data_IF_331124726172
#
_entry.id   IF_331124726172
#
_cell.length_a   1.000
_cell.length_b   1.000
_cell.length_c   1.000
_cell.angle_alpha   90.00
_cell.angle_beta   90.00
_cell.angle_gamma   90.00
#
_symmetry.space_group_name_H-M   'P 1'
#
loop_
_entity.id
_entity.type
_entity.pdbx_description
1 polymer ?
#
# COMPACT_ATOMS: atom_id res chain seq x y z
N UNK A 1 -15.15 13.58 4.58
CA UNK A 1 -15.45 12.45 5.68
C UNK A 1 -14.04 12.44 5.97
N UNK A 2 -13.76 12.49 7.37
CA UNK A 2 -12.55 11.41 7.23
C UNK A 2 -12.91 10.50 8.03
N UNK A 3 -11.95 9.51 7.38
CA UNK A 3 -12.19 7.97 7.46
C UNK A 3 -11.20 7.55 8.89
N UNK A 4 -11.81 7.21 10.09
CA UNK A 4 -10.65 7.08 11.13
C UNK A 4 -10.13 6.14 11.09
N UNK A 5 -8.46 6.03 11.65
CA UNK A 5 -7.44 5.47 11.37
C UNK A 5 -7.33 4.59 12.86
N UNK A 6 -7.21 3.45 12.73
CA UNK A 6 -7.30 2.40 12.00
C UNK A 6 -8.68 1.83 11.41
N UNK A 7 -9.38 1.75 10.25
CA UNK A 7 -10.55 1.21 10.04
C UNK A 7 -10.98 -0.17 11.12
N UNK A 8 -12.29 -0.13 10.93
CA UNK A 8 -12.89 -1.26 11.41
C UNK A 8 -13.37 -1.67 10.39
N UNK A 9 -14.16 -3.36 10.73
CA UNK A 9 -14.72 -4.18 9.77
C UNK A 9 -16.11 -3.47 10.14
N UNK A 10 -16.81 -3.46 9.17
CA UNK A 10 -18.25 -2.81 8.85
C UNK A 10 -18.16 -1.22 8.94
N UNK A 11 -16.84 -0.98 9.25
CA UNK A 11 -17.14 0.47 8.73
C UNK A 11 -16.62 0.65 7.02
N UNK A 12 -16.96 2.19 6.79
CA UNK A 12 -16.82 2.46 5.23
C UNK A 12 -15.40 2.35 4.51
N UNK A 13 -15.39 2.09 3.35
CA UNK A 13 -14.08 2.29 2.55
C UNK A 13 -14.52 3.03 1.13
N UNK A 14 -13.93 3.66 0.37
CA UNK A 14 -13.90 3.84 -0.83
C UNK A 14 -15.21 2.88 -1.70
N UNK A 15 -14.59 1.49 -1.58
CA UNK A 15 -14.94 0.02 -2.36
C UNK A 15 -16.04 -0.30 -1.63
N UNK A 16 -16.69 0.48 -0.50
CA UNK A 16 -17.69 -0.32 0.38
C UNK A 16 -17.67 -0.50 1.55
N UNK A 17 -18.66 -1.61 2.00
CA UNK A 17 -18.22 -2.03 3.55
C UNK A 17 -17.02 -2.69 3.67
N UNK A 18 -16.29 -2.72 4.75
CA UNK A 18 -15.12 -3.45 5.08
C UNK A 18 -15.93 -4.56 5.92
N UNK A 19 -15.08 -5.73 4.87
CA UNK A 19 -15.10 -7.30 5.52
C UNK A 19 -14.18 -7.88 6.05
N UNK A 20 -13.17 -7.60 5.60
CA UNK A 20 -11.45 -8.30 6.07
C UNK A 20 -10.47 -7.33 6.49
N UNK A 21 -9.91 -6.97 7.56
CA UNK A 21 -8.75 -6.20 7.95
C UNK A 21 -7.61 -7.18 8.12
N UNK A 22 -6.22 -7.04 7.44
CA UNK A 22 -4.69 -7.60 7.75
C UNK A 22 -3.79 -6.31 7.99
N UNK A 23 -4.07 -5.78 9.52
CA UNK A 23 -2.39 -4.99 9.90
C UNK A 23 -1.49 -5.45 9.42
N UNK A 24 -0.91 -4.07 8.58
CA UNK A 24 0.55 -4.13 7.91
C UNK A 24 0.91 -3.14 8.60
N UNK A 25 1.14 -3.72 9.97
CA UNK A 25 2.38 -2.79 11.07
C UNK A 25 1.39 -1.68 11.52
N UNK A 26 2.05 -0.58 12.07
CA UNK A 26 1.19 0.30 12.68
C UNK A 26 0.73 1.89 12.35
N UNK A 27 0.99 2.00 11.01
CA UNK A 27 0.43 2.53 9.85
C UNK A 27 -0.45 2.14 8.79
N UNK A 28 -0.28 1.35 8.69
CA UNK A 28 -0.99 0.30 7.08
C UNK A 28 -2.06 -0.59 7.80
N UNK A 29 -3.09 -0.76 6.81
CA UNK A 29 -3.86 -1.96 7.04
C UNK A 29 -4.43 -2.47 5.51
N UNK A 30 -4.48 -3.61 5.05
CA UNK A 30 -4.95 -4.03 4.40
C UNK A 30 -6.56 -4.08 4.39
N UNK A 31 -7.00 -3.83 3.20
CA UNK A 31 -8.93 -4.28 3.77
C UNK A 31 -9.34 -4.69 2.54
N UNK A 32 -10.46 -5.58 2.67
CA UNK A 32 -11.06 -5.85 1.51
C UNK A 32 -13.12 -6.03 1.82
N UNK A 33 -13.62 -5.68 0.86
CA UNK A 33 -15.06 -5.15 1.01
C UNK A 33 -15.41 -6.72 -0.02
N UNK A 34 -16.59 -6.31 -0.29
CA UNK A 34 -17.51 -7.74 -1.26
C UNK A 34 -16.97 -7.85 -2.43
N UNK A 35 -16.50 -6.68 -3.16
CA UNK A 35 -16.36 -6.48 -4.81
C UNK A 35 -14.41 -6.09 -4.91
N UNK A 36 -13.76 -5.36 -3.99
CA UNK A 36 -12.89 -4.71 -4.20
C UNK A 36 -11.76 -5.01 -2.55
N UNK A 37 -10.98 -3.97 -2.54
CA UNK A 37 -10.23 -4.13 -1.56
C UNK A 37 -9.05 -2.98 -1.88
N UNK A 38 -7.88 -2.45 -0.88
CA UNK A 38 -6.88 -2.10 -1.05
C UNK A 38 -6.43 -1.81 0.68
N UNK A 39 -4.81 -0.63 -0.04
CA UNK A 39 -4.40 -0.49 1.25
C UNK A 39 -5.14 0.99 2.28
N UNK A 40 -5.36 1.10 3.65
CA UNK A 40 -5.78 2.00 4.27
C UNK A 40 -4.26 2.59 4.95
N UNK A 41 -3.76 3.44 4.89
CA UNK A 41 -2.68 3.91 6.00
C UNK A 41 -2.74 5.16 6.68
N UNK A 42 -2.28 5.83 7.48
CA UNK A 42 -2.65 6.44 8.40
C UNK A 42 -2.43 7.90 7.76
N UNK A 43 -2.89 8.99 8.26
CA UNK A 43 -2.76 10.79 7.59
C UNK A 43 -1.28 10.96 7.99
N UNK A 44 -0.62 10.30 9.25
CA UNK A 44 0.46 10.69 9.21
C UNK A 44 2.17 10.01 8.34
N UNK A 45 1.19 8.53 7.98
CA UNK A 45 2.19 7.92 7.28
C UNK A 45 2.18 8.72 5.35
N UNK A 46 0.95 8.91 5.34
CA UNK A 46 0.82 9.40 4.02
C UNK A 46 1.61 10.83 3.72
N UNK A 47 1.32 11.37 4.72
CA UNK A 47 2.65 12.94 4.53
C UNK A 47 3.90 12.78 4.65
N UNK A 48 4.53 11.87 4.54
CA UNK A 48 5.97 11.21 5.09
C UNK A 48 6.64 10.37 3.39
N UNK A 49 5.07 9.84 2.52
CA UNK A 49 5.12 9.79 1.41
C UNK A 49 5.99 10.91 0.24
N UNK A 50 6.54 10.61 -0.65
CA UNK A 50 6.66 11.85 -1.78
C UNK A 50 5.81 12.21 -2.08
N UNK A 51 5.51 13.94 -2.18
CA UNK A 51 4.14 14.07 -2.76
C UNK A 51 3.63 13.72 -4.39
N UNK A 52 4.37 12.90 -5.20
CA UNK A 52 3.81 12.17 -6.33
C UNK A 52 3.59 11.19 -6.05
N UNK A 53 3.58 10.70 -4.75
CA UNK A 53 3.04 8.94 -4.60
C UNK A 53 1.50 9.50 -3.51
N UNK A 54 1.63 10.38 -3.04
CA UNK A 54 0.72 10.74 -1.99
C UNK A 54 -1.11 10.64 -2.53
N UNK A 55 -1.55 10.96 -4.17
CA UNK A 55 -2.51 10.41 -4.59
C UNK A 55 -2.43 10.13 -5.93
N UNK A 56 -3.42 9.08 -6.49
CA UNK A 56 -3.11 8.46 -7.76
C UNK A 56 -4.49 9.26 -8.73
N UNK A 57 -4.85 8.81 -9.72
CA UNK A 57 -6.43 8.74 -10.47
C UNK A 57 -7.14 7.52 -9.48
N UNK A 58 -6.70 6.20 -8.75
CA UNK A 58 -7.54 5.33 -8.36
C UNK A 58 -7.11 5.36 -6.53
N UNK A 59 -6.21 6.32 -6.07
CA UNK A 59 -5.70 6.70 -4.41
C UNK A 59 -6.07 8.02 -4.19
N UNK A 60 -6.49 8.38 -2.61
CA UNK A 60 -6.78 9.63 -2.21
C UNK A 60 -7.07 9.76 -1.00
N UNK A 61 -6.51 10.33 -0.24
CA UNK A 61 -7.16 10.72 1.69
C UNK A 61 -6.33 9.53 2.05
N UNK A 62 -5.30 9.01 1.99
CA UNK A 62 -4.60 7.72 2.24
C UNK A 62 -5.17 6.04 2.10
N UNK A 63 -5.97 6.37 1.10
CA UNK A 63 -6.74 5.02 0.35
C UNK A 63 -5.93 4.31 -1.14
N UNK A 64 -5.36 3.27 -1.17
CA UNK A 64 -4.68 2.56 -2.02
C UNK A 64 -5.30 1.48 -2.63
N UNK A 65 -6.48 1.62 -3.96
CA UNK A 65 -6.68 0.36 -4.63
C UNK A 65 -6.15 -0.70 -4.75
N UNK A 66 -6.37 -1.63 -4.69
CA UNK A 66 -5.55 -2.61 -4.49
C UNK A 66 -5.29 -3.84 -5.86
N UNK A 67 -5.64 -2.91 -7.16
CA UNK A 67 -5.49 -3.71 -8.32
C UNK A 67 -3.87 -3.05 -8.96
N UNK A 68 -3.87 -1.78 -8.88
CA UNK A 68 -2.81 -0.71 -9.20
C UNK A 68 -1.92 -0.13 -8.03
N UNK A 69 -2.46 0.60 -7.31
CA UNK A 69 -2.15 1.47 -6.17
C UNK A 69 -1.43 0.69 -5.13
N UNK A 70 -1.72 -0.55 -4.20
CA UNK A 70 -1.33 -0.85 -3.33
C UNK A 70 -0.06 -0.95 -2.90
N UNK A 71 0.78 -1.44 -4.30
CA UNK A 71 2.41 -1.40 -4.08
C UNK A 71 2.76 -0.48 -3.97
N UNK A 72 2.28 0.87 -3.94
CA UNK A 72 2.98 2.13 -3.64
C UNK A 72 3.22 2.45 -1.96
N UNK A 73 1.95 2.58 -1.36
CA UNK A 73 2.51 2.31 0.76
C UNK A 73 2.93 1.36 0.37
N UNK A 74 3.04 -0.07 0.36
CA UNK A 74 3.51 -1.30 0.86
C UNK A 74 5.36 -1.37 0.62
N UNK A 75 5.96 -0.52 -1.03
CA UNK A 75 7.28 -0.20 -0.92
C UNK A 75 7.69 1.17 -0.13
N UNK A 76 7.13 2.14 -0.33
CA UNK A 76 7.35 3.52 0.41
C UNK A 76 7.73 3.35 1.81
N UNK A 77 7.01 2.41 2.66
CA UNK A 77 6.58 2.60 3.72
C UNK A 77 7.26 1.25 4.47
N UNK A 78 7.96 0.34 4.05
CA UNK A 78 8.65 -1.14 4.40
C UNK A 78 7.61 -2.18 4.43
N UNK A 79 6.51 -2.07 4.25
CA UNK A 79 5.32 -2.82 4.57
C UNK A 79 5.63 -4.61 4.92
N UNK A 80 6.60 -4.94 4.14
CA UNK A 80 7.32 -6.57 4.16
C UNK A 80 7.81 -6.97 5.18
N UNK A 81 8.02 -5.31 6.15
CA UNK A 81 8.66 -6.02 7.64
C UNK A 81 7.55 -6.54 8.89
N UNK A 82 6.44 -6.45 8.34
CA UNK A 82 5.20 -6.68 8.75
C UNK A 82 4.49 -8.07 8.74
N UNK A 83 4.94 -8.77 7.29
CA UNK A 83 4.42 -9.89 6.77
C UNK A 83 4.81 -11.23 7.91
N UNK A 84 4.13 -12.22 7.54
CA UNK A 84 4.19 -13.38 8.98
C UNK A 84 5.85 -13.80 8.73
N UNK A 85 5.93 -13.96 7.69
CA UNK A 85 7.31 -14.75 7.76
C UNK A 85 8.27 -14.10 6.16
N UNK A 86 9.14 -14.31 6.17
CA UNK A 86 10.66 -13.84 5.04
C UNK A 86 9.90 -13.99 3.60
N UNK A 87 9.34 -15.68 3.09
CA UNK A 87 9.28 -16.01 2.50
C UNK A 87 7.85 -15.21 1.44
N UNK A 88 6.89 -15.26 2.51
CA UNK A 88 5.78 -14.33 2.08
C UNK A 88 6.23 -12.31 1.91
N UNK A 89 6.66 -12.52 2.71
CA UNK A 89 7.44 -10.34 2.67
C UNK A 89 8.21 -10.65 1.04
N UNK A 90 8.80 -12.22 0.61
CA UNK A 90 9.16 -11.67 -0.75
C UNK A 90 8.69 -11.81 -1.59
N UNK A 91 7.71 -12.74 -1.55
CA UNK A 91 6.86 -12.91 -2.47
C UNK A 91 5.87 -11.37 -3.05
N UNK A 92 5.46 -10.91 -2.20
CA UNK A 92 4.77 -9.99 -1.67
C UNK A 92 5.31 -8.86 -2.26
N UNK A 93 6.85 -8.50 -1.53
CA UNK A 93 7.62 -7.44 -2.07
C UNK A 93 7.99 -7.64 -4.01
N UNK A 94 7.91 -8.75 -4.09
CA UNK A 94 8.03 -9.06 -5.79
C UNK A 94 7.05 -8.91 -6.69
N UNK A 95 5.74 -9.00 -6.12
CA UNK A 95 4.49 -8.53 -6.66
C UNK A 95 4.26 -7.05 -6.66
N UNK A 96 5.00 -6.27 -5.34
CA UNK A 96 4.50 -5.03 -5.47
C UNK A 96 5.59 -4.47 -6.71
N UNK A 97 6.43 -4.85 -6.49
CA UNK A 97 7.42 -4.04 -7.43
C UNK A 97 7.26 -4.30 -8.89
N UNK A 98 6.65 -5.39 -9.31
CA UNK A 98 5.87 -5.32 -10.67
C UNK A 98 4.40 -5.11 -11.26
N UNK A 99 3.91 -5.17 -9.91
CA UNK A 99 2.08 -4.09 -9.97
C UNK A 99 3.28 -2.55 -9.79
N UNK A 100 4.17 -1.80 -9.64
CA UNK A 100 4.40 -0.47 -9.69
C UNK A 100 5.08 -0.54 -11.17
N UNK A 101 5.90 -1.27 -11.42
CA UNK A 101 6.41 -1.57 -13.12
C UNK A 101 5.58 -0.88 -14.27
N UNK A 102 4.54 -2.28 -13.72
CA UNK A 102 3.18 -2.25 -14.75
C UNK A 102 2.33 -1.11 -14.54
N UNK A 103 2.02 -0.40 -13.67
CA UNK A 103 0.98 0.70 -13.33
C UNK A 103 1.38 2.34 -13.37
N UNK A 104 2.44 1.77 -12.68
CA UNK A 104 2.84 3.07 -11.97
C UNK A 104 4.62 3.59 -12.25
N UNK A 105 4.79 3.07 -13.89
CA UNK A 105 6.46 2.91 -14.01
C UNK A 105 6.77 4.22 -13.68
N UNK A 106 6.38 5.61 -13.80
CA UNK A 106 6.99 7.07 -13.66
C UNK A 106 7.23 7.07 -12.39
N UNK A 107 6.92 6.07 -11.23
CA UNK A 107 6.99 6.36 -9.80
C UNK A 107 8.33 4.99 -9.41
N UNK A 108 8.46 4.17 -10.43
CA UNK A 108 9.28 3.33 -9.85
C UNK A 108 10.85 3.62 -9.48
N UNK A 109 11.47 4.47 -9.80
CA UNK A 109 12.44 4.67 -9.44
C UNK A 109 12.74 5.35 -8.31
N UNK A 110 11.43 6.11 -7.58
CA UNK A 110 11.52 6.55 -6.24
C UNK A 110 10.99 5.54 -5.17
N UNK A 111 10.27 4.59 -5.50
CA UNK A 111 10.24 3.53 -4.93
C UNK A 111 11.14 1.90 -4.91
N UNK A 112 12.43 2.45 -5.65
CA UNK A 112 13.15 1.24 -5.50
C UNK A 112 12.68 0.32 -6.55
N UNK A 113 11.72 0.23 -7.26
CA UNK A 113 11.34 -0.60 -8.23
C UNK A 113 11.85 -0.46 -9.51
N UNK A 114 12.87 0.26 -9.93
CA UNK A 114 13.49 0.42 -11.53
C UNK A 114 13.88 -0.53 -11.59
N UNK A 115 14.51 -1.87 -11.22
CA UNK A 115 15.40 -2.88 -11.45
C UNK A 115 16.85 -2.64 -10.99
N UNK A 116 17.10 -1.53 -10.68
CA UNK A 116 18.87 -1.40 -9.84
C UNK A 116 18.73 -2.23 -9.14
N UNK A 117 20.38 -2.27 -9.05
CA UNK A 117 20.79 -3.03 -7.87
C UNK A 117 20.73 -2.61 -6.60
N UNK A 118 19.73 -1.53 -6.21
CA UNK A 118 20.16 -1.30 -4.89
C UNK A 118 18.27 -0.78 -4.49
N UNK A 119 17.99 -2.09 -5.13
CA UNK A 119 16.24 -2.16 -4.61
C UNK A 119 15.51 -2.30 -3.20
N UNK A 120 16.08 -2.80 -2.75
CA UNK A 120 15.71 -3.28 -1.07
C UNK A 120 16.12 -1.98 0.06
N UNK A 121 15.44 -1.50 0.23
CA UNK A 121 15.82 -0.41 1.66
C UNK A 121 15.94 -1.55 2.49
N UNK A 122 16.78 -1.89 3.34
CA UNK A 122 16.76 -2.62 4.51
C UNK A 122 17.40 -4.38 4.61
N UNK A 123 18.47 -4.08 4.18
CA UNK A 123 19.28 -5.66 4.90
C UNK A 123 19.63 -5.02 6.40
#
# INVERSE_FOLDING_TARGET
>A
MLYPFPPTVGSSSPWGLIHHLIPLGPDAVAVSTASHGGIRISLTALARLPEPLQATAYSGAGWFEEDCDWAIPYLALGLDAFEPDAARAAEVWAAAVHTVQRYHSQHAALLGADGGPKGRPHG
#
